data_IF_629474075534
#
_entry.id   IF_629474075534
#
_cell.length_a   1.000
_cell.length_b   1.000
_cell.length_c   1.000
_cell.angle_alpha   90.00
_cell.angle_beta   90.00
_cell.angle_gamma   90.00
#
_symmetry.space_group_name_H-M   'P 1'
#
loop_
_entity.id
_entity.type
_entity.pdbx_description
1 polymer ?
#
# COMPACT_ATOMS: atom_id res chain seq x y z
N UNK A 1 80.45 43.76 -34.66
CA UNK A 1 79.31 44.85 -34.97
C UNK A 1 78.22 44.37 -33.78
N UNK A 2 78.17 44.63 -32.46
CA UNK A 2 77.37 45.61 -32.46
C UNK A 2 76.39 45.89 -32.40
N UNK A 3 75.42 45.62 -31.37
CA UNK A 3 74.40 46.29 -30.92
C UNK A 3 72.49 46.07 -31.97
N UNK A 4 71.24 46.41 -31.10
CA UNK A 4 70.80 46.63 -29.67
C UNK A 4 69.28 45.91 -29.89
N UNK A 5 69.08 45.22 -28.36
CA UNK A 5 67.74 45.14 -27.51
C UNK A 5 66.75 45.36 -28.30
N UNK A 6 65.30 44.64 -27.93
CA UNK A 6 64.39 44.61 -27.76
C UNK A 6 63.73 43.76 -26.74
N UNK A 7 63.36 44.81 -25.64
CA UNK A 7 62.54 44.26 -24.44
C UNK A 7 61.14 44.38 -24.63
N UNK A 8 60.24 43.36 -24.46
CA UNK A 8 58.94 43.35 -24.68
C UNK A 8 58.25 42.99 -23.41
N UNK A 9 57.63 43.84 -22.71
CA UNK A 9 57.28 43.45 -21.18
C UNK A 9 55.58 43.14 -22.17
N UNK A 10 55.09 41.74 -21.40
CA UNK A 10 53.77 41.37 -21.85
C UNK A 10 52.83 41.66 -20.01
N UNK A 11 51.87 42.71 -20.08
CA UNK A 11 51.38 42.88 -19.00
C UNK A 11 50.24 41.29 -19.08
N UNK A 12 49.93 40.58 -18.30
CA UNK A 12 49.09 39.45 -17.90
C UNK A 12 48.28 40.51 -16.92
N UNK A 13 46.88 40.53 -17.76
CA UNK A 13 45.09 40.90 -16.78
C UNK A 13 44.80 39.52 -15.87
N UNK A 14 45.28 39.81 -14.65
CA UNK A 14 44.07 39.12 -13.46
C UNK A 14 42.70 40.03 -13.92
N UNK A 15 41.24 38.78 -14.44
CA UNK A 15 40.40 38.78 -14.27
C UNK A 15 39.65 38.19 -13.52
N UNK A 16 38.92 38.24 -12.93
CA UNK A 16 37.78 37.93 -11.30
C UNK A 16 37.35 36.86 -12.24
N UNK A 17 38.03 35.58 -11.69
CA UNK A 17 37.34 34.30 -11.80
C UNK A 17 35.47 34.16 -10.60
N UNK A 18 34.47 34.48 -11.55
CA UNK A 18 33.35 34.26 -11.11
C UNK A 18 33.34 33.17 -10.51
N UNK A 19 33.22 32.48 -9.32
CA UNK A 19 32.53 31.38 -8.76
C UNK A 19 30.76 31.02 -9.22
N UNK A 20 31.50 30.25 -9.99
CA UNK A 20 30.39 29.43 -10.61
C UNK A 20 29.76 28.37 -9.69
N UNK A 21 28.40 28.98 -8.73
CA UNK A 21 27.89 27.96 -7.66
C UNK A 21 27.35 27.01 -8.89
N UNK A 22 27.95 25.71 -8.67
CA UNK A 22 27.41 24.19 -9.84
C UNK A 22 26.11 23.81 -8.87
N UNK A 23 25.18 23.75 -9.34
CA UNK A 23 23.72 23.32 -9.11
C UNK A 23 23.75 21.95 -8.00
N UNK A 24 23.85 21.85 -6.69
CA UNK A 24 24.22 20.74 -5.88
C UNK A 24 23.37 19.63 -6.62
N UNK A 25 24.66 18.48 -6.87
CA UNK A 25 23.87 16.78 -6.86
C UNK A 25 22.75 16.86 -6.08
N UNK A 26 21.92 15.82 -6.74
CA UNK A 26 21.45 14.80 -5.57
C UNK A 26 21.50 14.28 -4.94
N UNK A 27 21.42 14.63 -3.56
CA UNK A 27 21.94 13.52 -2.60
C UNK A 27 21.42 12.79 -2.46
N UNK A 28 22.84 11.67 -2.63
CA UNK A 28 23.00 10.04 -3.43
C UNK A 28 22.23 9.61 -1.49
N UNK A 29 21.11 8.90 -2.05
CA UNK A 29 20.16 8.06 -0.85
C UNK A 29 21.39 7.73 -0.03
N UNK A 30 21.35 8.18 1.55
CA UNK A 30 22.42 6.53 2.32
C UNK A 30 22.69 5.22 1.75
N UNK A 31 23.64 4.87 1.44
CA UNK A 31 23.98 3.69 1.29
C UNK A 31 23.47 2.64 3.05
N UNK A 32 23.02 2.04 2.87
CA UNK A 32 22.27 1.14 4.08
C UNK A 32 23.47 0.13 4.16
N UNK A 33 23.87 0.27 5.84
CA UNK A 33 25.26 -0.37 6.26
C UNK A 33 24.69 -2.01 5.89
N UNK A 34 25.20 -2.87 5.71
CA UNK A 34 25.43 -4.44 5.18
C UNK A 34 24.43 -5.13 6.25
N UNK A 35 25.40 -4.70 7.34
CA UNK A 35 25.06 -5.53 8.91
C UNK A 35 23.61 -5.19 9.61
N UNK A 36 23.15 -3.81 8.88
CA UNK A 36 21.92 -3.30 9.60
C UNK A 36 20.74 -3.87 8.29
N UNK A 37 21.21 -4.26 7.48
CA UNK A 37 19.92 -4.94 5.86
C UNK A 37 20.03 -6.85 6.60
N UNK A 38 20.90 -6.84 7.14
CA UNK A 38 20.69 -8.92 7.35
C UNK A 38 20.10 -8.86 8.58
N UNK A 39 20.43 -7.55 9.67
CA UNK A 39 18.88 -7.35 10.68
C UNK A 39 17.66 -7.18 10.21
N UNK A 40 17.74 -6.42 9.15
CA UNK A 40 16.32 -6.28 8.87
C UNK A 40 15.64 -7.25 7.79
N UNK A 41 16.12 -7.94 7.87
CA UNK A 41 15.78 -9.13 6.74
C UNK A 41 15.41 -10.25 7.44
N UNK A 42 16.19 -10.67 8.42
CA UNK A 42 15.57 -11.43 9.68
C UNK A 42 14.30 -10.98 10.18
N UNK A 43 13.87 -9.75 10.42
CA UNK A 43 12.89 -9.39 11.14
C UNK A 43 12.11 -9.04 10.03
N UNK A 44 12.22 -8.92 8.78
CA UNK A 44 11.08 -8.66 8.14
C UNK A 44 10.64 -10.64 7.49
N UNK A 45 11.63 -11.60 7.59
CA UNK A 45 10.98 -12.57 7.25
C UNK A 45 10.11 -13.29 8.71
N UNK A 46 9.97 -12.73 9.59
CA UNK A 46 9.80 -13.07 10.60
C UNK A 46 8.12 -12.76 11.02
N UNK A 47 7.80 -11.56 10.13
CA UNK A 47 6.52 -10.65 9.94
C UNK A 47 5.95 -11.19 8.73
N UNK A 48 6.71 -11.76 7.82
CA UNK A 48 6.16 -12.27 6.29
C UNK A 48 6.90 -13.29 6.13
N UNK A 49 6.66 -14.66 6.65
CA UNK A 49 7.57 -15.62 6.29
C UNK A 49 7.17 -16.24 5.00
N UNK A 50 7.95 -17.06 4.47
CA UNK A 50 7.74 -17.44 2.88
C UNK A 50 5.88 -18.46 2.89
N UNK A 51 5.38 -17.58 1.68
CA UNK A 51 4.06 -18.38 1.40
C UNK A 51 2.71 -17.29 2.32
N UNK A 52 2.66 -16.56 3.14
CA UNK A 52 2.16 -15.63 4.11
C UNK A 52 1.09 -15.16 2.82
N UNK A 53 1.35 -14.39 2.09
CA UNK A 53 0.44 -13.69 1.37
C UNK A 53 -0.41 -15.32 0.56
N UNK A 54 0.25 -16.13 -0.16
CA UNK A 54 -0.46 -17.26 -0.36
C UNK A 54 -1.31 -17.87 0.34
N UNK A 55 -1.42 -17.81 1.69
CA UNK A 55 -2.11 -18.79 3.01
C UNK A 55 -3.29 -18.03 3.17
N UNK A 56 -2.71 -16.85 3.19
CA UNK A 56 -3.62 -15.67 3.40
C UNK A 56 -4.98 -15.59 1.82
N UNK A 57 -4.66 -15.48 0.79
CA UNK A 57 -5.03 -15.63 -0.39
C UNK A 57 -5.97 -17.14 -0.37
N UNK A 58 -5.22 -17.86 0.04
CA UNK A 58 -6.12 -19.56 -0.30
C UNK A 58 -7.19 -19.67 1.06
N UNK A 59 -6.89 -19.02 2.37
CA UNK A 59 -7.45 -19.67 3.11
C UNK A 59 -8.49 -18.65 4.13
N UNK A 60 -7.76 -17.42 3.82
CA UNK A 60 -8.41 -16.11 4.50
C UNK A 60 -9.72 -15.73 3.94
N UNK A 61 -9.03 -15.11 2.55
CA UNK A 61 -9.68 -14.36 1.36
C UNK A 61 -11.18 -15.13 1.33
N UNK A 62 -11.85 -16.24 1.22
CA UNK A 62 -12.63 -17.04 0.24
C UNK A 62 -13.80 -17.24 1.61
N UNK A 63 -13.35 -17.72 3.02
CA UNK A 63 -14.44 -17.19 4.41
C UNK A 63 -14.46 -16.03 4.43
N UNK A 64 -13.54 -14.72 4.31
CA UNK A 64 -14.33 -13.10 4.55
C UNK A 64 -15.07 -13.21 3.05
N UNK A 65 -15.33 -13.53 1.62
CA UNK A 65 -15.88 -12.83 1.10
C UNK A 65 -17.23 -13.82 1.59
N UNK A 66 -17.11 -14.82 1.17
CA UNK A 66 -18.05 -15.80 1.85
C UNK A 66 -19.11 -15.30 3.11
N UNK A 67 -18.26 -14.20 3.88
CA UNK A 67 -19.59 -13.74 4.95
C UNK A 67 -19.69 -12.57 4.41
N UNK A 68 -19.28 -12.17 3.61
CA UNK A 68 -19.51 -10.79 2.97
C UNK A 68 -20.88 -10.77 2.09
N UNK A 69 -21.00 -12.12 1.34
CA UNK A 69 -21.65 -12.16 0.32
C UNK A 69 -22.65 -12.90 1.52
N UNK A 70 -22.98 -13.91 2.37
CA UNK A 70 -23.74 -13.81 3.28
C UNK A 70 -24.95 -12.69 3.31
N UNK A 71 -23.88 -11.81 4.51
CA UNK A 71 -24.82 -10.82 4.63
C UNK A 71 -25.37 -9.87 3.92
N UNK A 72 -24.75 -9.92 2.69
CA UNK A 72 -25.62 -8.91 0.92
C UNK A 72 -26.34 -9.54 1.07
N UNK A 73 -26.70 -11.11 0.96
CA UNK A 73 -27.76 -11.86 -0.14
C UNK A 73 -28.56 -11.66 1.32
N UNK A 74 -28.15 -11.64 2.39
CA UNK A 74 -29.40 -11.37 3.71
C UNK A 74 -30.30 -10.13 3.52
N UNK A 75 -29.58 -8.86 2.96
CA UNK A 75 -30.32 -7.56 3.22
C UNK A 75 -31.29 -7.29 1.74
N UNK A 76 -32.11 -6.56 2.63
CA UNK A 76 -33.18 -5.96 1.09
C UNK A 76 -33.03 -5.22 0.09
N UNK A 77 -33.56 -4.50 -0.59
CA UNK A 77 -32.99 -3.03 -1.57
C UNK A 77 -32.65 -2.23 -1.14
N UNK A 78 -33.80 -1.94 -0.16
CA UNK A 78 -33.97 -0.97 0.47
C UNK A 78 -33.17 -0.51 1.36
N UNK A 79 -32.54 -1.67 2.43
CA UNK A 79 -31.26 -1.82 3.12
C UNK A 79 -29.71 -1.53 2.59
N UNK A 80 -30.16 -1.96 1.18
CA UNK A 80 -28.83 -1.80 0.27
C UNK A 80 -28.55 -0.19 -0.40
N UNK A 81 -29.66 0.85 -0.51
CA UNK A 81 -29.51 1.87 -0.65
C UNK A 81 -30.06 2.74 0.10
N UNK A 82 -29.66 2.63 1.37
CA UNK A 82 -30.08 3.19 2.59
C UNK A 82 -31.03 4.47 2.70
N UNK A 83 -32.11 4.01 1.38
CA UNK A 83 -33.52 4.37 1.20
C UNK A 83 -34.41 3.46 2.61
N UNK A 84 -34.24 3.35 3.56
CA UNK A 84 -34.99 2.90 4.80
C UNK A 84 -36.61 3.23 4.59
N UNK A 85 -37.66 2.51 3.58
CA UNK A 85 -38.93 2.63 3.12
C UNK A 85 -39.13 1.94 1.66
N UNK A 86 -38.10 1.79 1.00
CA UNK A 86 -39.00 1.16 -0.61
C UNK A 86 -39.09 -0.37 -0.23
N UNK A 87 -40.34 -0.16 -1.07
CA UNK A 87 -41.28 -1.16 -0.42
C UNK A 87 -40.61 -2.79 -0.83
N UNK A 88 -39.95 -3.01 -1.28
CA UNK A 88 -38.82 -4.63 -0.98
C UNK A 88 -38.65 -5.44 -0.26
N UNK A 89 -39.53 -6.01 0.53
CA UNK A 89 -39.09 -6.98 1.38
C UNK A 89 -38.87 -8.22 1.04
N UNK A 90 -38.48 -8.37 -0.04
CA UNK A 90 -37.61 -9.62 -0.96
C UNK A 90 -35.85 -9.45 -0.58
N UNK A 91 -35.51 -10.38 0.08
CA UNK A 91 -34.07 -10.36 0.14
C UNK A 91 -33.51 -10.49 -0.91
N UNK A 92 -32.49 -9.88 -1.39
CA UNK A 92 -31.28 -9.83 -2.47
C UNK A 92 -31.00 -11.35 -2.93
N UNK A 93 -30.74 -12.41 -1.87
CA UNK A 93 -30.73 -13.71 -2.00
C UNK A 93 -31.71 -14.63 -2.68
N UNK A 94 -33.06 -14.13 -2.47
CA UNK A 94 -34.50 -14.46 -3.00
C UNK A 94 -34.31 -14.53 -4.53
N UNK A 95 -34.17 -12.79 -4.28
CA UNK A 95 -34.34 -12.63 -5.98
C UNK A 95 -33.25 -13.08 -6.88
N UNK A 96 -31.96 -13.06 -6.25
CA UNK A 96 -31.00 -13.92 -7.49
C UNK A 96 -31.41 -15.49 -7.52
N UNK A 97 -31.60 -16.03 -6.86
CA UNK A 97 -31.47 -17.47 -6.42
C UNK A 97 -32.65 -18.08 -7.67
N UNK A 98 -34.07 -16.54 -7.47
CA UNK A 98 -34.86 -17.30 -8.62
C UNK A 98 -34.90 -16.75 -10.34
N UNK A 99 -33.51 -15.93 -10.40
CA UNK A 99 -32.93 -15.77 -11.52
C UNK A 99 -32.01 -16.94 -11.91
N UNK A 100 -31.16 -17.32 -11.17
CA UNK A 100 -30.21 -18.37 -11.34
C UNK A 100 -29.96 -19.17 -10.17
N UNK A 101 -30.99 -20.09 -9.99
CA UNK A 101 -30.49 -21.59 -8.98
C UNK A 101 -28.97 -21.52 -8.61
N UNK A 102 -28.07 -21.93 -9.40
CA UNK A 102 -26.96 -22.08 -9.00
C UNK A 102 -26.07 -20.86 -8.84
N UNK A 103 -26.44 -19.83 -8.53
CA UNK A 103 -25.63 -18.31 -8.24
C UNK A 103 -24.74 -18.57 -6.86
N UNK A 104 -25.52 -18.80 -5.55
CA UNK A 104 -24.49 -19.46 -5.02
C UNK A 104 -23.39 -20.45 -4.69
N UNK A 105 -23.22 -21.35 -6.00
CA UNK A 105 -22.84 -22.13 -5.83
C UNK A 105 -21.67 -21.70 -7.49
N UNK A 106 -21.74 -20.72 -7.96
CA UNK A 106 -21.35 -20.01 -9.08
C UNK A 106 -20.26 -19.03 -8.23
N UNK A 107 -20.79 -18.13 -7.15
CA UNK A 107 -20.02 -17.34 -6.48
C UNK A 107 -19.21 -17.68 -5.86
N UNK A 108 -19.26 -19.06 -4.88
CA UNK A 108 -18.55 -19.87 -4.62
C UNK A 108 -17.73 -20.06 -5.35
N UNK A 109 -17.36 -20.65 -6.50
CA UNK A 109 -16.64 -21.38 -7.28
C UNK A 109 -15.58 -19.70 -7.41
N UNK A 110 -16.22 -18.84 -8.16
CA UNK A 110 -15.56 -17.96 -8.79
C UNK A 110 -14.91 -17.43 -7.75
N UNK A 111 -15.36 -17.05 -5.98
CA UNK A 111 -14.42 -16.62 -5.16
C UNK A 111 -12.81 -17.91 -4.96
N UNK A 112 -13.26 -19.21 -4.84
CA UNK A 112 -12.11 -19.86 -4.82
C UNK A 112 -11.34 -19.50 -6.03
N UNK A 113 -11.71 -19.89 -6.91
CA UNK A 113 -10.89 -19.90 -8.02
C UNK A 113 -9.72 -18.27 -8.25
N UNK A 114 -10.57 -17.20 -8.27
CA UNK A 114 -10.38 -15.92 -8.25
C UNK A 114 -9.22 -16.23 -6.89
N UNK A 115 -9.40 -16.44 -5.91
CA UNK A 115 -7.87 -16.62 -4.65
C UNK A 115 -7.21 -17.27 -4.78
N UNK A 116 -7.41 -18.36 -5.54
CA UNK A 116 -5.93 -19.55 -5.71
C UNK A 116 -5.18 -18.83 -6.86
N UNK A 117 -5.98 -17.99 -7.91
CA UNK A 117 -5.12 -17.50 -8.76
C UNK A 117 -4.03 -16.22 -8.81
N UNK A 118 -5.04 -15.21 -7.65
CA UNK A 118 -4.45 -14.56 -7.07
C UNK A 118 -3.14 -14.55 -5.71
N UNK A 119 -3.63 -15.87 -5.33
CA UNK A 119 -2.37 -16.91 -4.37
C UNK A 119 -1.43 -16.60 -5.16
N UNK A 120 -1.13 -17.35 -6.24
CA UNK A 120 0.12 -17.41 -7.42
C UNK A 120 0.79 -16.18 -7.74
N UNK A 121 -0.28 -15.60 -8.02
CA UNK A 121 0.71 -13.88 -8.07
C UNK A 121 1.02 -13.49 -6.88
N UNK A 122 0.46 -13.17 -5.68
CA UNK A 122 1.03 -12.72 -4.66
C UNK A 122 2.31 -13.89 -4.12
N UNK A 123 2.76 -14.88 -4.05
CA UNK A 123 3.73 -15.50 -3.80
C UNK A 123 4.66 -15.45 -4.69
N UNK A 124 4.53 -15.09 -6.13
CA UNK A 124 5.14 -14.47 -7.10
C UNK A 124 6.20 -13.14 -6.51
N UNK A 125 5.42 -12.40 -5.91
CA UNK A 125 5.44 -10.88 -5.65
C UNK A 125 6.55 -11.06 -4.39
N UNK A 126 6.26 -11.88 -3.32
CA UNK A 126 6.33 -11.49 -1.94
C UNK A 126 7.91 -11.51 -1.55
N UNK A 127 9.34 -12.40 -2.70
CA UNK A 127 10.06 -12.01 -2.15
C UNK A 127 10.95 -10.26 -2.39
N UNK A 128 9.91 -9.79 -3.66
CA UNK A 128 10.05 -8.87 -3.77
C UNK A 128 9.85 -7.79 -2.64
N UNK A 129 8.65 -7.56 -1.97
CA UNK A 129 8.21 -7.34 -1.18
C UNK A 129 8.77 -7.27 0.14
N UNK A 130 9.18 -8.69 0.59
CA UNK A 130 9.95 -8.74 2.08
C UNK A 130 11.13 -8.19 2.03
N UNK A 131 12.08 -8.26 0.51
CA UNK A 131 13.16 -7.33 0.26
C UNK A 131 12.94 -5.53 0.60
N UNK A 132 11.58 -5.35 0.13
CA UNK A 132 11.21 -3.77 0.15
C UNK A 132 10.98 -3.52 1.57
N UNK A 133 10.60 -4.30 2.17
CA UNK A 133 10.49 -3.79 3.87
C UNK A 133 11.68 -4.05 4.48
N UNK A 134 12.58 -5.36 3.80
CA UNK A 134 14.10 -5.33 4.98
C UNK A 134 14.52 -4.01 4.42
N UNK A 135 14.78 -3.52 3.46
CA UNK A 135 15.30 -1.86 2.99
C UNK A 135 14.61 -1.01 3.65
N UNK A 136 13.13 -0.69 3.81
CA UNK A 136 12.54 0.58 4.96
C UNK A 136 12.66 -0.03 6.05
N UNK A 137 12.95 -1.00 6.60
CA UNK A 137 13.26 -1.59 8.03
C UNK A 137 15.20 -0.88 8.76
N UNK A 138 16.08 -1.30 7.62
CA UNK A 138 17.28 -0.82 7.72
C UNK A 138 17.53 0.86 7.66
N UNK A 139 16.59 1.15 7.04
CA UNK A 139 16.48 2.43 7.20
C UNK A 139 16.03 3.08 8.21
N UNK A 140 14.84 2.80 8.85
CA UNK A 140 14.20 2.76 9.99
C UNK A 140 14.76 2.72 11.33
N UNK A 141 15.20 1.84 11.38
CA UNK A 141 15.72 1.08 12.75
C UNK A 141 17.01 0.99 13.05
N UNK A 142 17.90 0.92 13.50
CA UNK A 142 18.88 0.91 14.59
C UNK A 142 19.16 -0.69 14.29
N UNK A 143 20.74 -1.58 14.44
CA UNK A 143 20.82 -2.45 14.46
C UNK A 143 20.50 -3.18 15.90
N UNK A 144 20.85 -2.47 16.38
CA UNK A 144 19.87 -3.05 17.84
C UNK A 144 19.00 -3.42 18.39
N UNK A 145 17.93 -2.11 17.79
CA UNK A 145 16.20 -2.31 17.70
C UNK A 145 16.18 -3.99 16.83
N UNK A 146 16.66 -3.46 15.61
CA UNK A 146 16.54 -5.17 14.83
C UNK A 146 16.62 -6.44 15.42
N UNK A 147 18.12 -6.53 16.36
CA UNK A 147 18.20 -7.39 17.54
C UNK A 147 17.08 -7.83 18.38
N UNK A 148 16.98 -6.74 18.92
CA UNK A 148 15.72 -6.82 19.96
C UNK A 148 14.48 -7.74 19.32
N UNK A 149 14.17 -7.21 17.83
CA UNK A 149 12.73 -7.38 17.67
C UNK A 149 13.36 -8.70 16.99
N UNK A 150 14.63 -9.09 16.48
CA UNK A 150 14.52 -10.59 16.24
C UNK A 150 14.70 -11.70 17.13
N UNK A 151 14.93 -11.43 18.09
CA UNK A 151 15.28 -12.32 19.45
C UNK A 151 13.46 -11.81 19.84
N UNK A 152 13.06 -11.14 20.36
CA UNK A 152 11.53 -11.01 20.75
C UNK A 152 10.47 -12.47 19.55
N UNK A 153 10.95 -12.48 18.07
CA UNK A 153 10.20 -13.17 17.50
C UNK A 153 10.81 -14.39 17.70
N UNK A 154 12.25 -14.95 18.02
CA UNK A 154 12.49 -15.54 17.94
C UNK A 154 11.59 -16.80 19.10
N UNK A 155 11.33 -16.18 20.26
CA UNK A 155 10.64 -16.62 21.31
C UNK A 155 9.11 -17.56 20.94
N UNK A 156 8.54 -18.35 21.71
CA UNK A 156 7.54 -18.77 21.37
C UNK A 156 6.24 -17.90 20.59
N UNK A 157 6.02 -16.76 21.86
CA UNK A 157 5.07 -15.96 21.55
C UNK A 157 5.53 -14.65 20.60
N UNK A 158 6.27 -14.38 20.38
CA UNK A 158 7.13 -13.81 19.26
C UNK A 158 6.46 -14.43 18.10
N UNK A 159 6.76 -15.60 17.91
CA UNK A 159 6.39 -16.54 16.30
C UNK A 159 4.92 -16.28 16.46
N UNK A 160 4.21 -16.64 17.22
CA UNK A 160 2.29 -16.84 17.05
C UNK A 160 2.30 -15.03 16.58
N UNK A 161 2.98 -14.11 17.78
CA UNK A 161 2.11 -13.17 17.21
C UNK A 161 2.79 -12.66 15.87
N UNK A 162 4.03 -13.00 15.01
CA UNK A 162 4.60 -12.30 14.00
C UNK A 162 3.82 -13.22 12.61
N UNK A 163 3.59 -14.66 13.11
CA UNK A 163 3.32 -15.15 12.19
C UNK A 163 1.09 -15.00 11.91
N UNK A 164 0.73 -14.04 12.75
CA UNK A 164 -0.57 -14.18 13.00
C UNK A 164 -0.90 -12.16 12.51
N UNK A 165 -0.13 -11.31 12.78
CA UNK A 165 -0.01 -10.00 13.05
C UNK A 165 -0.51 -9.10 11.58
N UNK A 166 -0.02 -9.89 10.47
CA UNK A 166 -1.03 -9.09 9.03
C UNK A 166 -1.99 -9.67 8.82
N UNK A 167 -2.63 -11.52 9.81
CA UNK A 167 -3.90 -11.44 9.20
C UNK A 167 -5.15 -11.41 10.07
N UNK A 168 -4.58 -10.20 11.19
CA UNK A 168 -5.46 -9.25 12.16
C UNK A 168 -5.73 -8.05 11.63
N UNK A 169 -5.22 -7.64 10.33
CA UNK A 169 -6.39 -6.91 9.66
C UNK A 169 -7.38 -6.90 8.76
N UNK A 170 -7.42 -8.37 8.46
CA UNK A 170 -8.21 -9.24 7.53
C UNK A 170 -9.39 -10.06 8.60
N UNK A 171 -9.32 -9.61 9.68
CA UNK A 171 -9.94 -10.44 11.13
C UNK A 171 -11.81 -9.65 11.17
N UNK A 172 -12.26 -10.99 10.95
CA UNK A 172 -13.83 -10.33 10.68
C UNK A 172 -14.13 -8.95 11.88
N UNK A 173 -14.04 -9.34 13.36
CA UNK A 173 -14.08 -8.83 14.23
C UNK A 173 -13.18 -6.76 13.85
N UNK A 174 -11.85 -7.22 13.12
CA UNK A 174 -11.55 -5.52 12.49
C UNK A 174 -12.17 -4.79 11.66
N UNK A 175 -12.62 -6.27 10.98
CA UNK A 175 -13.82 -5.58 9.39
C UNK A 175 -14.82 -5.24 9.66
N UNK A 176 -15.62 -5.76 10.53
CA UNK A 176 -17.34 -5.30 10.89
C UNK A 176 -17.01 -4.04 11.61
N UNK A 177 -15.54 -3.72 12.68
CA UNK A 177 -15.64 -2.43 12.87
C UNK A 177 -15.48 -1.30 11.76
N UNK A 178 -14.56 -1.74 10.83
CA UNK A 178 -14.28 -0.98 9.62
C UNK A 178 -15.58 -0.34 8.58
N UNK A 179 -16.72 -1.89 8.48
CA UNK A 179 -18.01 -1.54 8.12
C UNK A 179 -18.81 -0.35 8.64
N UNK A 180 -18.75 -0.56 9.70
CA UNK A 180 -19.52 0.11 10.80
C UNK A 180 -19.15 1.41 10.99
N UNK A 181 -18.30 1.62 10.06
CA UNK A 181 -17.52 3.44 10.10
C UNK A 181 -18.04 3.83 9.11
N UNK A 182 -18.45 3.34 7.82
CA UNK A 182 -18.32 3.60 6.48
C UNK A 182 -20.01 5.04 6.59
N UNK A 183 -20.75 4.54 7.04
CA UNK A 183 -21.89 5.72 7.55
C UNK A 183 -21.35 6.91 7.85
N UNK A 184 -20.42 6.65 9.00
CA UNK A 184 -20.15 8.17 9.36
C UNK A 184 -19.08 8.73 8.46
N UNK A 185 -18.26 8.21 7.62
CA UNK A 185 -17.47 8.50 6.86
C UNK A 185 -18.10 9.13 5.49
N UNK A 186 -18.80 8.98 4.80
CA UNK A 186 -19.99 9.19 4.45
C UNK A 186 -20.97 10.94 4.66
N UNK A 187 -21.16 10.39 5.77
CA UNK A 187 -21.35 11.80 6.46
C UNK A 187 -20.70 12.59 6.26
N UNK A 188 -19.24 12.53 6.51
CA UNK A 188 -18.24 13.69 6.55
C UNK A 188 -17.97 14.15 5.00
N UNK A 189 -18.35 12.83 4.09
CA UNK A 189 -17.43 13.16 2.79
C UNK A 189 -17.96 14.91 1.88
N UNK A 190 -19.08 15.38 2.59
CA UNK A 190 -19.62 16.76 1.72
C UNK A 190 -18.79 18.07 2.29
N UNK A 191 -19.09 17.68 3.77
CA UNK A 191 -17.49 18.69 4.24
C UNK A 191 -16.31 18.26 3.83
N UNK A 192 -15.76 17.26 3.77
CA UNK A 192 -14.32 17.16 3.05
C UNK A 192 -14.46 17.59 1.66
N UNK A 193 -15.17 17.45 0.70
CA UNK A 193 -15.26 17.99 -0.19
C UNK A 193 -15.33 19.56 -0.65
N UNK A 194 -15.96 20.19 0.34
CA UNK A 194 -16.39 22.00 1.05
C UNK A 194 -14.45 22.38 1.55
N UNK A 195 -14.02 21.82 1.83
CA UNK A 195 -12.78 21.94 2.15
C UNK A 195 -11.68 21.72 1.01
N UNK A 196 -11.45 20.97 0.57
CA UNK A 196 -11.18 20.83 -0.76
C UNK A 196 -11.35 22.21 -1.99
N UNK A 197 -12.46 22.17 -1.98
CA UNK A 197 -12.95 23.25 -3.32
C UNK A 197 -12.34 24.29 -2.70
N UNK A 198 -12.03 24.74 -1.07
CA UNK A 198 -11.73 25.83 -0.39
C UNK A 198 -9.83 26.01 -1.24
N UNK A 199 -9.30 24.59 -0.66
CA UNK A 199 -7.86 24.24 -0.64
C UNK A 199 -7.70 25.18 -2.22
N UNK A 200 -8.22 24.46 -2.79
CA UNK A 200 -7.80 24.45 -4.31
C UNK A 200 -8.51 25.52 -5.31
N UNK A 201 -8.95 26.57 -4.36
CA UNK A 201 -9.33 27.80 -5.37
C UNK A 201 -8.33 28.52 -6.18
N UNK A 202 -7.26 28.90 -5.98
CA UNK A 202 -6.37 29.41 -5.87
C UNK A 202 -5.72 28.43 -7.90
N UNK A 203 -5.77 27.20 -7.85
CA UNK A 203 -5.25 26.25 -8.94
C UNK A 203 -6.32 27.16 -10.07
N UNK A 204 -5.61 26.98 -11.12
CA UNK A 204 -6.49 26.96 -12.86
C UNK A 204 -7.50 25.50 -12.71
N UNK A 205 -8.66 25.79 -13.60
CA UNK A 205 -9.71 25.00 -13.49
C UNK A 205 -8.63 23.05 -14.13
N UNK A 206 -9.22 22.11 -13.93
CA UNK A 206 -8.39 20.88 -13.96
C UNK A 206 -8.87 20.67 -15.97
N UNK A 207 -7.80 20.27 -16.61
CA UNK A 207 -7.60 20.30 -17.86
C UNK A 207 -8.92 19.53 -17.89
N UNK A 208 -9.55 19.85 -19.28
CA UNK A 208 -11.14 19.30 -19.42
C UNK A 208 -10.38 17.66 -19.94
N UNK A 209 -11.14 16.75 -19.28
CA UNK A 209 -10.72 15.66 -19.92
C UNK A 209 -11.13 15.60 -21.51
N UNK A 210 -10.14 15.29 -22.65
CA UNK A 210 -10.49 15.40 -23.96
C UNK A 210 -11.55 13.65 -23.50
N UNK A 211 -12.96 13.81 -24.32
CA UNK A 211 -13.33 12.94 -24.22
C UNK A 211 -13.42 12.18 -25.49
N UNK A 212 -12.04 11.43 -25.44
CA UNK A 212 -11.20 10.51 -26.62
C UNK A 212 -11.66 9.09 -26.23
N UNK A 213 -13.02 8.68 -27.04
CA UNK A 213 -13.44 7.75 -27.42
C UNK A 213 -13.76 6.65 -26.72
#
# INVERSE_FOLDING_TARGET
MIRPLMLAAVLTMAGPALAQTAPAAPAATPQIDPARLAAAERVATALVPPGTYLRMMRDQFPAMMDAMMGQMMGMTAGELTGTDGAESDVRLGDAMAKADPHFRERMTIMSRVMSEEMGVVFDKIEPGLRAGLSRAFARKFTTAQLTELDNFFSTPTGKAFSADYLATFMDPEVMQEMTAAMPELMKAMPAIMAKVEKATAHLPPPPKQDASK
#
